data_IF_163019770665
#
_entry.id   IF_163019770665
#
_cell.length_a   1.000
_cell.length_b   1.000
_cell.length_c   1.000
_cell.angle_alpha   90.00
_cell.angle_beta   90.00
_cell.angle_gamma   90.00
#
_symmetry.space_group_name_H-M   'P 1'
#
loop_
_entity.id
_entity.type
_entity.pdbx_description
1 polymer ?
#
# COMPACT_ATOMS: atom_id res chain seq x y z
N UNK A 1 -21.55 37.84 -50.35
CA UNK A 1 -21.92 37.66 -49.40
C UNK A 1 -22.35 35.72 -49.39
N UNK A 2 -22.11 35.48 -50.41
CA UNK A 2 -22.40 33.81 -50.53
C UNK A 2 -21.69 33.17 -49.66
N UNK A 3 -20.51 33.45 -49.76
CA UNK A 3 -19.30 32.37 -49.30
C UNK A 3 -18.83 32.90 -47.88
N UNK A 4 -19.23 33.88 -47.44
CA UNK A 4 -19.31 34.17 -45.91
C UNK A 4 -20.18 32.75 -44.95
N UNK A 5 -21.50 32.59 -45.51
CA UNK A 5 -22.22 31.60 -44.66
C UNK A 5 -21.37 30.29 -44.61
N UNK A 6 -21.07 29.58 -45.14
CA UNK A 6 -19.61 28.53 -45.45
C UNK A 6 -18.58 28.62 -44.57
N UNK A 7 -18.20 29.60 -44.31
CA UNK A 7 -16.99 30.11 -43.40
C UNK A 7 -17.84 30.07 -42.13
N UNK A 8 -18.90 30.76 -41.63
CA UNK A 8 -19.29 30.28 -40.45
C UNK A 8 -19.67 29.57 -39.68
N UNK A 9 -20.54 28.59 -40.61
CA UNK A 9 -20.76 27.11 -40.96
C UNK A 9 -19.37 26.03 -40.38
N UNK A 10 -17.66 26.22 -40.68
CA UNK A 10 -16.76 25.28 -40.97
C UNK A 10 -16.29 25.70 -39.38
N UNK A 11 -16.19 27.26 -38.54
CA UNK A 11 -15.96 27.54 -37.48
C UNK A 11 -17.24 27.42 -36.51
N UNK A 12 -18.44 27.29 -37.05
CA UNK A 12 -19.01 26.35 -35.73
C UNK A 12 -18.84 24.62 -35.36
N UNK A 13 -18.61 24.08 -36.89
CA UNK A 13 -18.12 22.81 -36.25
C UNK A 13 -17.29 22.75 -36.05
N UNK A 14 -15.82 23.32 -36.25
CA UNK A 14 -14.93 23.48 -35.19
C UNK A 14 -15.17 23.89 -33.80
N UNK A 15 -16.10 24.29 -33.39
CA UNK A 15 -16.28 24.52 -31.53
C UNK A 15 -16.69 23.14 -31.27
N UNK A 16 -18.22 22.24 -32.10
CA UNK A 16 -18.39 21.12 -32.18
C UNK A 16 -17.50 20.01 -31.53
N UNK A 17 -15.72 19.96 -31.95
CA UNK A 17 -14.78 19.05 -31.37
C UNK A 17 -14.23 19.43 -30.40
N UNK A 18 -14.74 20.60 -29.62
CA UNK A 18 -14.26 20.53 -28.13
C UNK A 18 -14.33 19.41 -27.39
N UNK A 19 -14.09 18.20 -27.36
CA UNK A 19 -14.07 17.44 -25.76
C UNK A 19 -12.88 17.64 -24.77
N UNK A 20 -13.64 18.18 -23.81
CA UNK A 20 -13.48 18.50 -22.81
C UNK A 20 -11.97 17.77 -22.50
N UNK A 21 -10.55 17.72 -22.01
CA UNK A 21 -9.41 17.09 -22.17
C UNK A 21 -9.68 16.64 -20.51
N UNK A 22 -10.00 15.29 -20.83
CA UNK A 22 -9.93 14.43 -19.29
C UNK A 22 -8.61 14.46 -18.72
N UNK A 23 -7.85 15.69 -18.13
CA UNK A 23 -6.36 14.85 -17.86
C UNK A 23 -6.63 14.42 -16.17
N UNK A 24 -5.82 13.39 -15.98
CA UNK A 24 -5.85 12.53 -14.88
C UNK A 24 -5.11 13.84 -14.01
N UNK A 25 -5.89 13.87 -12.92
CA UNK A 25 -5.36 14.59 -12.07
C UNK A 25 -3.81 13.64 -11.79
N UNK A 26 -2.69 14.19 -11.62
CA UNK A 26 -1.50 13.00 -11.01
C UNK A 26 -1.27 12.34 -9.96
N UNK A 27 -2.42 13.00 -9.14
CA UNK A 27 -2.46 12.93 -7.27
C UNK A 27 -3.52 11.80 -7.38
N UNK A 28 -4.24 11.29 -8.62
CA UNK A 28 -5.10 9.85 -7.73
C UNK A 28 -4.06 8.61 -8.45
N UNK A 29 -3.81 8.09 -7.30
CA UNK A 29 -3.09 6.85 -7.25
C UNK A 29 -4.48 5.96 -7.41
N UNK A 30 -3.85 5.38 -8.86
CA UNK A 30 -4.54 3.79 -9.19
C UNK A 30 -4.60 3.08 -8.31
N UNK A 31 -3.87 2.47 -7.59
CA UNK A 31 -3.60 1.51 -6.72
C UNK A 31 -3.52 1.64 -4.91
N UNK A 32 -4.24 1.81 -4.74
CA UNK A 32 -4.21 2.38 -3.13
C UNK A 32 -3.32 1.10 -1.88
N UNK A 33 -2.12 1.47 -1.64
CA UNK A 33 -1.84 0.72 -0.27
C UNK A 33 -2.17 0.49 1.00
N UNK A 34 -1.78 -0.41 1.39
CA UNK A 34 -2.46 -0.55 2.60
C UNK A 34 -1.82 0.22 4.27
N UNK A 35 -2.15 1.41 3.95
CA UNK A 35 -2.07 2.37 5.16
C UNK A 35 -2.14 1.58 6.63
N UNK A 36 -0.94 1.25 7.84
CA UNK A 36 -1.07 0.57 8.68
C UNK A 36 -0.53 1.67 9.91
N UNK A 37 -0.99 1.99 11.30
CA UNK A 37 -0.81 2.09 11.99
C UNK A 37 -0.30 1.90 13.49
N UNK A 38 1.07 1.90 14.14
CA UNK A 38 0.92 1.18 15.31
C UNK A 38 0.58 2.17 16.55
N UNK A 39 0.02 0.92 17.52
CA UNK A 39 -0.79 2.20 18.91
C UNK A 39 0.02 1.50 19.97
N UNK A 40 0.21 1.75 21.08
CA UNK A 40 0.29 2.04 22.33
C UNK A 40 -0.57 0.65 22.81
N UNK A 41 -0.58 -0.27 23.22
CA UNK A 41 -1.13 -1.50 23.73
C UNK A 41 -1.76 -0.95 25.30
N UNK A 42 -0.91 -0.15 26.08
CA UNK A 42 -1.36 0.62 27.18
C UNK A 42 -2.29 1.74 27.37
N UNK A 43 -2.11 2.79 25.99
CA UNK A 43 -2.72 4.06 25.97
C UNK A 43 -3.18 3.52 24.27
N UNK A 44 -4.29 3.54 24.12
CA UNK A 44 -5.10 2.68 22.88
C UNK A 44 -4.86 3.92 21.60
N UNK A 45 -5.04 4.76 22.46
CA UNK A 45 -5.28 6.48 21.71
C UNK A 45 -4.12 7.18 21.17
N UNK A 46 -2.82 6.43 21.70
CA UNK A 46 -1.35 6.84 20.77
C UNK A 46 -0.78 6.08 20.10
N UNK A 47 -0.31 6.91 19.48
CA UNK A 47 0.57 6.24 18.55
C UNK A 47 1.91 5.85 19.02
N UNK A 48 2.73 5.06 18.33
CA UNK A 48 3.78 4.19 19.30
C UNK A 48 4.76 3.55 18.09
N UNK A 49 6.15 4.16 18.12
CA UNK A 49 6.88 4.25 17.08
C UNK A 49 7.26 2.01 17.70
N UNK A 50 7.22 1.19 16.36
CA UNK A 50 8.18 -0.01 16.43
C UNK A 50 9.41 0.40 16.26
N UNK A 51 10.53 0.20 17.07
CA UNK A 51 12.02 0.32 17.09
C UNK A 51 12.63 -0.33 16.19
N UNK A 52 13.60 0.07 14.96
CA UNK A 52 14.43 -0.44 14.52
C UNK A 52 13.48 -1.93 13.33
N UNK A 53 12.12 -1.00 13.15
CA UNK A 53 11.40 -1.92 11.95
C UNK A 53 11.61 -2.14 11.14
N UNK A 54 11.71 -3.89 10.32
CA UNK A 54 11.72 -3.94 8.49
C UNK A 54 10.09 -4.69 8.38
N UNK A 55 10.12 -4.25 7.02
CA UNK A 55 8.44 -4.79 6.83
C UNK A 55 9.29 -5.08 5.32
N UNK A 56 8.82 -6.46 4.92
CA UNK A 56 8.75 -6.61 3.73
C UNK A 56 7.71 -7.89 3.32
N UNK A 57 7.03 -8.14 1.87
CA UNK A 57 6.36 -9.19 1.51
C UNK A 57 7.64 -10.63 1.18
N UNK A 58 6.68 -11.61 1.59
CA UNK A 58 6.93 -12.96 1.98
C UNK A 58 7.44 -13.41 0.35
N UNK A 59 8.90 -13.58 0.28
CA UNK A 59 9.40 -14.33 -0.72
C UNK A 59 9.25 -13.16 -2.17
N UNK A 60 10.16 -11.67 -1.75
CA UNK A 60 10.33 -10.54 -2.52
C UNK A 60 11.50 -10.66 -3.21
N UNK A 61 12.44 -11.38 -2.11
CA UNK A 61 13.94 -11.00 -2.39
C UNK A 61 14.40 -12.66 -2.81
N UNK A 62 14.88 -12.57 -3.77
CA UNK A 62 15.65 -13.97 -3.87
C UNK A 62 17.04 -13.61 -4.71
N UNK A 63 17.83 -14.40 -4.27
CA UNK A 63 19.21 -14.38 -4.34
C UNK A 63 19.23 -14.95 -6.41
N UNK A 64 20.64 -15.18 -7.01
CA UNK A 64 20.46 -15.06 -8.34
C UNK A 64 20.03 -17.15 -8.80
N UNK A 65 20.10 -17.55 -7.31
CA UNK A 65 19.60 -19.09 -7.75
C UNK A 65 18.23 -18.89 -7.44
N UNK A 66 17.33 -18.28 -7.41
CA UNK A 66 16.19 -17.89 -6.86
C UNK A 66 15.85 -18.44 -5.68
N UNK A 67 16.70 -18.89 -4.70
CA UNK A 67 16.12 -18.55 -3.08
C UNK A 67 15.82 -18.16 -2.54
N UNK A 68 14.98 -17.47 -1.68
CA UNK A 68 14.31 -16.44 -1.19
C UNK A 68 15.59 -16.28 0.14
N UNK A 69 16.01 -14.61 0.28
CA UNK A 69 16.74 -14.11 1.41
C UNK A 69 16.13 -13.24 2.44
N UNK A 70 16.87 -12.74 3.14
CA UNK A 70 16.68 -11.73 4.12
C UNK A 70 17.05 -10.58 3.52
N UNK A 71 16.55 -9.18 4.03
CA UNK A 71 16.92 -7.84 3.39
C UNK A 71 18.00 -7.78 4.50
N UNK A 72 19.73 -7.67 3.94
CA UNK A 72 20.43 -7.65 4.48
C UNK A 72 21.77 -6.06 5.06
N UNK A 73 21.05 -4.89 3.63
CA UNK A 73 21.55 -4.14 3.47
C UNK A 73 20.49 -3.00 3.03
N UNK A 74 20.66 -1.69 3.49
CA UNK A 74 20.03 -0.39 3.52
C UNK A 74 20.16 0.13 1.38
N UNK A 75 20.84 -0.94 0.79
CA UNK A 75 20.61 -0.62 -0.76
C UNK A 75 19.47 -0.20 -1.12
N UNK A 76 18.43 -0.87 -0.36
CA UNK A 76 17.25 -0.66 -1.87
C UNK A 76 16.18 -0.01 -1.44
N UNK A 77 16.52 0.75 0.13
CA UNK A 77 15.82 1.98 0.46
C UNK A 77 15.33 3.25 0.00
N UNK A 78 13.75 2.67 -0.72
CA UNK A 78 13.53 4.18 -0.39
C UNK A 78 11.86 3.89 0.93
N UNK A 79 11.80 5.10 1.28
CA UNK A 79 11.21 5.37 2.72
C UNK A 79 9.95 5.51 2.11
N UNK A 80 8.84 5.00 2.77
CA UNK A 80 7.23 5.42 2.19
C UNK A 80 7.09 4.84 3.87
N UNK A 81 7.49 5.91 4.80
CA UNK A 81 6.66 6.24 6.12
C UNK A 81 5.93 7.17 5.53
N UNK A 82 4.62 6.99 5.52
CA UNK A 82 3.33 7.83 5.28
C UNK A 82 3.49 9.39 5.09
N UNK A 83 4.04 10.17 4.30
CA UNK A 83 3.77 11.64 3.48
C UNK A 83 2.95 12.02 3.09
N UNK A 84 2.04 12.79 3.73
CA UNK A 84 1.23 13.54 2.38
C UNK A 84 1.84 14.61 1.81
N UNK A 85 3.25 14.43 1.35
CA UNK A 85 3.56 15.33 0.48
C UNK A 85 4.40 14.43 -0.88
N UNK A 86 4.40 13.83 -1.06
CA UNK A 86 5.28 13.22 -2.10
C UNK A 86 4.29 12.59 -3.10
N UNK A 87 5.12 12.32 -3.94
CA UNK A 87 4.57 12.06 -5.17
C UNK A 87 4.85 10.93 -6.17
N UNK A 88 4.07 9.96 -5.94
CA UNK A 88 4.35 8.40 -6.02
C UNK A 88 4.36 7.69 -7.66
N UNK A 89 5.79 7.26 -8.21
CA UNK A 89 5.80 6.95 -8.95
C UNK A 89 6.97 5.52 -9.43
N UNK A 90 7.18 5.73 -7.99
CA UNK A 90 8.88 4.73 -7.88
C UNK A 90 9.36 4.05 -6.18
N UNK A 91 7.91 3.68 -5.56
CA UNK A 91 7.97 3.77 -4.27
C UNK A 91 8.38 2.42 -4.09
N UNK A 92 9.23 2.04 -3.16
CA UNK A 92 9.73 0.46 -3.00
C UNK A 92 8.49 -0.15 -2.14
N UNK A 93 9.04 -1.81 -1.88
CA UNK A 93 8.15 -2.56 -1.44
C UNK A 93 8.06 -2.80 -0.06
N UNK A 94 9.29 -2.40 0.46
CA UNK A 94 9.83 -2.53 1.75
C UNK A 94 10.31 -1.49 2.86
N UNK A 95 9.99 -1.93 4.06
CA UNK A 95 10.71 -0.64 4.88
C UNK A 95 11.62 -1.39 5.49
N UNK A 96 12.69 -0.45 5.83
CA UNK A 96 14.13 -1.37 6.67
C UNK A 96 15.10 -0.57 7.57
N UNK A 97 14.80 -0.76 8.65
CA UNK A 97 15.73 -0.96 10.18
C UNK A 97 15.28 1.11 10.80
N UNK A 98 13.82 1.03 10.32
CA UNK A 98 13.53 2.52 10.82
C UNK A 98 12.45 2.56 11.77
N UNK A 99 12.79 3.66 12.95
CA UNK A 99 11.74 4.27 14.05
C UNK A 99 10.91 4.50 13.04
N UNK A 100 9.02 3.70 13.27
CA UNK A 100 8.35 4.76 12.75
C UNK A 100 7.13 3.62 13.38
N UNK A 101 5.87 4.89 13.37
CA UNK A 101 4.49 4.26 14.38
C UNK A 101 3.69 4.17 12.64
N UNK A 102 4.11 4.70 11.10
CA UNK A 102 3.13 4.53 10.43
C UNK A 102 3.36 3.45 9.33
N UNK A 103 3.31 2.76 8.52
CA UNK A 103 3.63 2.01 7.42
C UNK A 103 2.95 1.86 6.31
N UNK A 104 3.33 1.69 4.68
CA UNK A 104 2.19 2.21 3.55
C UNK A 104 2.48 0.62 2.88
N UNK A 105 1.54 -0.63 2.87
CA UNK A 105 1.98 -2.23 2.63
C UNK A 105 1.06 -2.07 1.08
N UNK A 106 2.20 -2.37 -0.59
CA UNK A 106 1.67 -2.63 -1.51
C UNK A 106 0.89 -3.63 -1.68
N UNK A 107 -0.41 -3.91 -2.31
CA UNK A 107 -1.11 -4.79 -2.27
C UNK A 107 -1.27 -5.34 -3.50
N UNK A 108 -0.82 -7.06 -3.97
CA UNK A 108 -1.13 -7.24 -5.39
C UNK A 108 -2.18 -7.55 -5.64
N UNK A 109 -2.13 -6.81 -6.74
CA UNK A 109 -3.18 -6.67 -8.11
C UNK A 109 -3.15 -7.88 -9.09
N UNK A 110 -4.32 -8.81 -9.44
CA UNK A 110 -4.95 -9.86 -10.05
C UNK A 110 -5.62 -9.60 -10.98
N UNK A 111 -5.40 -10.37 -12.28
CA UNK A 111 -6.37 -10.36 -13.53
C UNK A 111 -7.43 -11.32 -13.02
N UNK A 112 -7.34 -12.18 -11.64
CA UNK A 112 -8.92 -12.94 -11.03
C UNK A 112 -9.74 -11.88 -10.32
N UNK A 113 -10.58 -11.39 -11.57
CA UNK A 113 -11.91 -10.10 -11.29
C UNK A 113 -12.82 -11.56 -10.39
N UNK A 114 -12.84 -10.39 -8.68
CA UNK A 114 -14.62 -10.54 -8.52
C UNK A 114 -14.75 -11.09 -7.82
N UNK A 115 -14.55 -12.06 -7.56
CA UNK A 115 -14.69 -13.39 -6.22
C UNK A 115 -13.59 -14.20 -5.69
N UNK A 116 -12.50 -14.28 -5.92
CA UNK A 116 -11.60 -14.49 -5.53
C UNK A 116 -10.54 -14.10 -4.28
N UNK A 117 -10.34 -14.48 -2.92
CA UNK A 117 -9.21 -14.06 -2.24
C UNK A 117 -8.02 -13.82 -2.70
N UNK A 118 -7.22 -13.25 -2.81
CA UNK A 118 -5.79 -13.64 -2.73
C UNK A 118 -5.24 -13.07 -0.93
N UNK A 119 -4.51 -13.96 -0.43
CA UNK A 119 -3.58 -13.93 0.53
C UNK A 119 -2.23 -13.40 0.15
N UNK A 120 -1.85 -12.22 0.78
CA UNK A 120 -0.21 -12.20 1.10
C UNK A 120 -0.05 -11.88 2.27
N UNK A 121 1.71 -12.49 2.42
CA UNK A 121 2.43 -12.25 3.47
C UNK A 121 3.60 -11.44 3.62
N UNK A 122 3.48 -10.40 4.89
CA UNK A 122 4.50 -9.47 5.28
C UNK A 122 4.90 -10.03 6.37
N UNK A 123 6.27 -9.81 6.08
CA UNK A 123 7.43 -10.24 7.63
C UNK A 123 7.91 -8.71 7.78
N UNK A 124 7.35 -8.76 9.63
CA UNK A 124 7.58 -7.44 9.99
C UNK A 124 8.52 -7.66 11.31
N UNK A 125 9.78 -7.09 11.20
CA UNK A 125 10.45 -7.65 12.44
C UNK A 125 10.76 -6.28 13.06
N UNK A 126 10.80 -6.13 14.06
CA UNK A 126 10.88 -5.58 15.30
C UNK A 126 12.46 -5.53 15.69
N UNK A 127 13.27 -4.88 15.72
CA UNK A 127 14.68 -5.21 16.87
C UNK A 127 15.31 -5.37 16.04
N UNK A 128 15.55 -4.82 14.22
CA UNK A 128 16.36 -5.69 13.49
C UNK A 128 18.12 -5.74 13.69
N UNK A 129 18.37 -4.98 15.01
CA UNK A 129 19.82 -5.25 14.57
C UNK A 129 20.24 -6.56 15.31
N UNK A 130 19.72 -7.87 15.48
CA UNK A 130 20.66 -8.96 15.49
C UNK A 130 21.06 -9.61 14.18
N UNK A 131 19.69 -9.26 13.02
CA UNK A 131 19.95 -9.26 11.69
C UNK A 131 21.29 -8.73 11.13
N UNK A 132 21.43 -7.59 11.30
CA UNK A 132 22.39 -6.86 10.55
C UNK A 132 23.35 -7.08 10.95
N UNK A 133 23.89 -7.10 12.42
CA UNK A 133 25.18 -6.79 12.77
C UNK A 133 25.56 -7.81 14.00
N UNK A 134 24.58 -9.18 14.31
CA UNK A 134 24.51 -9.95 14.74
C UNK A 134 24.62 -10.09 16.76
N UNK A 135 24.23 -8.58 16.62
CA UNK A 135 24.09 -8.53 18.25
C UNK A 135 22.69 -7.73 18.49
N UNK A 136 22.08 -8.34 20.07
CA UNK A 136 21.22 -7.66 20.25
C UNK A 136 19.89 -9.13 20.34
N UNK A 137 18.35 -8.91 20.25
CA UNK A 137 17.75 -9.21 20.07
C UNK A 137 16.66 -8.95 19.17
N UNK A 138 15.88 -9.73 17.55
CA UNK A 138 14.91 -9.64 17.16
C UNK A 138 13.91 -9.84 17.35
N UNK A 139 12.89 -9.65 17.18
CA UNK A 139 11.21 -10.28 16.91
C UNK A 139 10.54 -10.30 15.88
N UNK A 140 10.19 -11.22 15.12
CA UNK A 140 9.35 -11.51 13.65
C UNK A 140 7.87 -11.77 13.80
N UNK A 141 7.19 -11.25 13.80
CA UNK A 141 5.96 -11.30 13.26
C UNK A 141 5.21 -11.43 11.51
N UNK A 142 4.49 -12.03 11.15
CA UNK A 142 3.82 -12.38 9.84
C UNK A 142 2.55 -12.00 10.05
N UNK A 143 2.33 -10.90 9.04
CA UNK A 143 0.90 -10.61 8.51
C UNK A 143 0.28 -11.31 7.89
N UNK A 144 -0.88 -12.34 7.65
CA UNK A 144 -1.56 -12.37 6.65
C UNK A 144 -2.81 -11.54 5.78
N UNK A 145 -2.53 -10.82 4.74
CA UNK A 145 -4.02 -9.92 4.60
C UNK A 145 -4.30 -10.90 3.14
N UNK A 146 -5.11 -10.72 3.70
CA UNK A 146 -6.53 -11.41 2.75
C UNK A 146 -7.54 -10.26 2.05
N UNK A 147 -7.75 -10.05 0.66
CA UNK A 147 -8.77 -9.46 0.10
C UNK A 147 -9.18 -10.01 -1.30
N UNK A 148 -9.99 -9.15 -1.37
CA UNK A 148 -10.39 -9.65 -3.01
C UNK A 148 -10.25 -8.29 -3.94
N UNK A 149 -9.84 -8.14 -4.95
CA UNK A 149 -9.37 -6.52 -5.77
C UNK A 149 -10.70 -6.52 -7.02
N UNK A 150 -11.51 -5.12 -6.93
CA UNK A 150 -12.43 -4.89 -7.76
C UNK A 150 -11.81 -3.72 -8.63
N UNK A 151 -12.15 -3.16 -9.62
CA UNK A 151 -11.86 -2.50 -10.67
C UNK A 151 -13.22 -1.46 -11.01
N UNK A 152 -12.81 -0.32 -10.63
CA UNK A 152 -13.76 0.78 -11.24
C UNK A 152 -13.12 1.62 -12.09
N UNK A 153 -13.87 1.84 -13.14
CA UNK A 153 -13.70 2.65 -14.32
C UNK A 153 -13.48 4.08 -14.08
N UNK A 154 -12.65 4.97 -13.97
CA UNK A 154 -12.62 6.24 -13.57
C UNK A 154 -13.21 7.12 -15.49
N UNK A 155 -12.41 7.24 -15.89
CA UNK A 155 -12.57 7.96 -16.99
C UNK A 155 -11.63 7.23 -18.52
N UNK A 156 -11.38 7.59 -20.20
CA UNK A 156 -10.95 7.50 -20.64
C UNK A 156 -9.25 7.44 -20.44
N UNK A 157 -9.08 8.65 -19.78
CA UNK A 157 -7.98 8.83 -19.75
C UNK A 157 -6.93 8.31 -18.20
N UNK A 158 -7.78 7.68 -17.32
CA UNK A 158 -7.12 7.31 -16.23
C UNK A 158 -7.54 6.01 -15.87
N UNK A 159 -8.40 5.41 -16.92
CA UNK A 159 -8.65 3.73 -17.03
C UNK A 159 -9.42 3.49 -15.81
N UNK A 160 -8.77 2.50 -15.15
CA UNK A 160 -9.53 1.55 -14.08
C UNK A 160 -8.91 2.22 -12.66
N UNK A 161 -9.02 2.40 -11.75
CA UNK A 161 -8.50 2.29 -10.45
C UNK A 161 -8.59 0.81 -9.25
N UNK A 162 -7.81 0.12 -8.74
CA UNK A 162 -8.50 -0.84 -7.68
C UNK A 162 -8.27 -0.78 -6.77
N UNK A 163 -9.38 -0.99 -6.13
CA UNK A 163 -10.06 -1.48 -4.30
C UNK A 163 -10.05 -2.85 -4.41
N UNK A 164 -9.68 -2.77 -2.87
CA UNK A 164 -9.67 -4.07 -2.03
C UNK A 164 -10.77 -3.92 -0.97
N UNK A 165 -11.57 -5.01 -1.62
CA UNK A 165 -12.53 -5.05 -0.83
C UNK A 165 -12.40 -6.56 0.50
N UNK A 166 -13.65 -6.78 1.08
CA UNK A 166 -13.51 -7.57 2.15
C UNK A 166 -12.10 -8.01 2.75
N UNK A 167 -11.83 -7.02 2.98
CA UNK A 167 -10.06 -6.89 4.13
C UNK A 167 -10.21 -7.75 4.80
N UNK A 168 -9.66 -8.57 5.50
CA UNK A 168 -9.06 -9.50 6.58
C UNK A 168 -7.60 -9.20 6.93
N UNK A 169 -7.48 -8.95 8.23
CA UNK A 169 -5.88 -9.02 8.58
C UNK A 169 -5.56 -10.01 9.43
N UNK A 170 -4.81 -11.00 9.29
CA UNK A 170 -4.17 -11.22 11.03
C UNK A 170 -2.80 -11.57 11.10
N UNK A 171 -2.47 -12.00 12.14
CA UNK A 171 -1.23 -12.53 12.20
C UNK A 171 -1.09 -13.97 12.32
N UNK A 172 0.14 -14.51 11.63
CA UNK A 172 0.24 -15.94 11.47
C UNK A 172 0.94 -16.34 13.02
N UNK A 173 -0.18 -17.55 13.21
CA UNK A 173 0.26 -18.31 14.65
C UNK A 173 0.98 -19.34 14.89
N UNK A 174 1.78 -19.40 13.26
CA UNK A 174 2.45 -20.64 13.60
C UNK A 174 4.12 -20.56 13.66
N UNK A 175 4.73 -19.14 13.86
CA UNK A 175 6.11 -19.02 14.04
C UNK A 175 6.68 -19.39 15.29
N UNK A 176 5.91 -19.19 16.96
CA UNK A 176 6.39 -19.00 17.90
C UNK A 176 5.58 -18.83 18.88
N UNK A 177 5.73 -18.61 20.78
CA UNK A 177 5.08 -17.62 21.23
C UNK A 177 5.44 -16.50 21.40
N UNK A 178 6.59 -15.66 21.26
CA UNK A 178 6.97 -14.52 21.56
C UNK A 178 6.44 -13.78 20.45
N UNK A 179 5.33 -12.89 20.49
CA UNK A 179 5.06 -12.14 19.40
C UNK A 179 4.84 -10.84 19.86
N UNK A 180 5.26 -9.90 18.92
CA UNK A 180 5.71 -8.52 19.48
C UNK A 180 4.09 -7.60 19.02
N UNK A 181 3.25 -8.01 18.56
CA UNK A 181 2.43 -7.41 17.69
C UNK A 181 1.16 -8.14 18.59
N UNK A 182 0.16 -7.28 19.30
CA UNK A 182 -0.69 -7.73 20.41
C UNK A 182 -1.86 -8.05 20.19
N UNK A 183 -2.70 -6.58 19.07
CA UNK A 183 -3.45 -6.71 18.66
C UNK A 183 -3.68 -6.32 17.48
N UNK A 184 -4.58 -6.59 16.08
CA UNK A 184 -4.86 -6.04 15.05
C UNK A 184 -6.46 -5.76 15.09
N UNK A 185 -6.58 -4.36 14.73
CA UNK A 185 -8.23 -4.06 14.19
C UNK A 185 -8.17 -3.50 13.01
N UNK A 186 -8.97 -3.44 12.36
CA UNK A 186 -9.34 -2.93 10.89
C UNK A 186 -10.22 -1.98 11.33
N UNK A 187 -9.88 -0.45 10.95
CA UNK A 187 -10.75 0.53 10.89
C UNK A 187 -12.31 0.17 10.91
N UNK A 188 -12.79 0.88 11.39
CA UNK A 188 -14.32 0.58 10.88
C UNK A 188 -14.95 1.57 9.68
N UNK A 189 -14.37 2.97 9.83
CA UNK A 189 -14.88 3.67 8.96
C UNK A 189 -14.63 3.31 7.20
N UNK A 190 -14.25 2.49 7.61
CA UNK A 190 -13.28 1.77 6.13
C UNK A 190 -14.27 0.89 5.43
N UNK A 191 -15.26 -0.07 6.71
CA UNK A 191 -15.74 -1.35 6.26
C UNK A 191 -15.35 -2.19 5.27
N UNK A 192 -14.03 -2.38 5.60
CA UNK A 192 -13.04 -3.66 5.40
C UNK A 192 -12.77 -3.27 3.55
N UNK A 193 -12.86 -2.12 3.49
CA UNK A 193 -12.43 -1.48 1.50
C UNK A 193 -11.19 -0.24 2.00
N UNK A 194 -10.28 -0.46 0.96
CA UNK A 194 -8.81 0.29 0.79
C UNK A 194 -9.35 0.62 -0.50
N UNK A 195 -9.79 1.71 -0.63
CA UNK A 195 -10.17 2.48 -2.02
C UNK A 195 -9.10 3.71 -1.86
N UNK A 196 -8.65 4.23 -0.89
CA UNK A 196 -7.59 5.67 -1.31
C UNK A 196 -6.29 5.07 0.04
N UNK A 197 -6.00 6.37 0.01
CA UNK A 197 -4.60 6.27 1.45
C UNK A 197 -4.38 7.61 2.45
N UNK A 198 -6.08 8.24 2.38
CA UNK A 198 -6.16 9.58 2.92
C UNK A 198 -6.54 9.13 5.03
N UNK A 199 -6.87 7.75 4.76
CA UNK A 199 -6.86 7.44 6.12
C UNK A 199 -6.20 5.88 6.45
N UNK A 200 -6.33 5.84 7.97
CA UNK A 200 -5.26 4.38 8.50
C UNK A 200 -6.59 3.43 8.35
N UNK A 201 -5.59 1.95 7.70
CA UNK A 201 -6.75 1.17 7.71
C UNK A 201 -7.06 0.14 8.70
N UNK A 202 -5.57 -0.14 9.08
CA UNK A 202 -5.40 -0.77 9.91
C UNK A 202 -4.81 -0.43 11.12
N UNK A 203 -4.89 -0.89 12.42
CA UNK A 203 -4.07 -0.33 13.54
C UNK A 203 -3.46 -1.74 14.26
N UNK A 204 -2.56 -1.72 14.62
CA UNK A 204 -1.76 -2.53 15.54
C UNK A 204 -1.12 -1.73 16.47
N UNK A 205 -1.89 -2.85 18.00
CA UNK A 205 -1.14 -2.55 19.01
C UNK A 205 0.19 -2.99 19.18
N UNK A 206 1.40 -2.48 19.97
CA UNK A 206 2.19 -3.36 20.85
C UNK A 206 2.66 -2.83 22.25
#
# INVERSE_FOLDING_TARGET
MKNLKYIVLLIAISFINCERDDICAYTTSTTPRLIIEFYDTDNPDDLKDVPRLTVYGEGIFTDEDGITTEPTESSDSIVEVYDESDTIDDAPSYVFNVNTDIIALPLKLTDDLGNNFITTRFILEKDTNLRIDGSGESNIDILEIRYSTDFVYVSRACGYKSTFINLGVSRDSTLDDDTWIRNIIIEESIESTVENENTTHVRIYH
#
